data_IF_760635195156
#
_entry.id   IF_760635195156
#
_cell.length_a   1.000
_cell.length_b   1.000
_cell.length_c   1.000
_cell.angle_alpha   90.00
_cell.angle_beta   90.00
_cell.angle_gamma   90.00
#
_symmetry.space_group_name_H-M   'P 1'
#
loop_
_entity.id
_entity.type
_entity.pdbx_description
1 polymer ?
#
# COMPACT_ATOMS: atom_id res chain seq x y z
N UNK A 1 -15.68 -6.14 6.92
CA UNK A 1 -15.82 -6.54 5.41
C UNK A 1 -16.46 -7.66 5.20
N UNK A 2 -17.60 -7.91 4.78
CA UNK A 2 -18.58 -9.11 4.06
C UNK A 2 -18.34 -8.82 2.68
N UNK A 3 -17.51 -9.41 1.83
CA UNK A 3 -16.67 -8.97 0.52
C UNK A 3 -17.46 -10.50 0.16
N UNK A 4 -18.71 -10.61 -0.22
CA UNK A 4 -19.45 -11.34 -0.88
C UNK A 4 -19.11 -11.73 -2.37
N UNK A 5 -18.03 -13.08 -2.30
CA UNK A 5 -17.64 -13.65 -3.71
C UNK A 5 -18.71 -13.58 -4.58
N UNK A 6 -18.63 -12.79 -5.69
CA UNK A 6 -19.53 -12.85 -6.63
C UNK A 6 -18.62 -14.06 -7.88
N UNK A 7 -19.98 -14.69 -8.17
CA UNK A 7 -19.60 -16.61 -8.89
C UNK A 7 -18.50 -15.47 -9.58
N UNK A 8 -17.00 -17.25 -9.77
CA UNK A 8 -16.30 -16.70 -10.64
C UNK A 8 -16.65 -16.71 -12.16
N UNK A 9 -16.14 -15.44 -12.35
CA UNK A 9 -16.54 -14.65 -13.79
C UNK A 9 -15.35 -15.59 -14.79
N UNK A 10 -15.88 -15.73 -16.00
CA UNK A 10 -15.01 -15.94 -17.15
C UNK A 10 -13.79 -15.39 -17.19
N UNK A 11 -12.09 -16.08 -16.88
CA UNK A 11 -11.21 -15.74 -16.78
C UNK A 11 -10.92 -14.58 -16.90
N UNK A 12 -9.69 -14.07 -16.07
CA UNK A 12 -8.57 -12.64 -16.67
C UNK A 12 -8.99 -12.09 -17.91
N UNK A 13 -9.72 -10.99 -17.88
CA UNK A 13 -9.46 -10.00 -19.69
C UNK A 13 -8.89 -9.04 -19.21
N UNK A 14 -7.59 -8.71 -20.07
CA UNK A 14 -7.15 -7.40 -20.73
C UNK A 14 -7.70 -6.65 -21.81
N UNK A 15 -7.64 -5.47 -21.78
CA UNK A 15 -8.04 -4.13 -23.03
C UNK A 15 -6.87 -4.74 -24.05
N UNK A 16 -6.19 -4.72 -23.98
CA UNK A 16 -4.56 -4.73 -24.79
C UNK A 16 -5.04 -6.63 -25.13
N UNK A 17 -5.25 -6.50 -26.34
CA UNK A 17 -5.12 -7.97 -27.07
C UNK A 17 -3.73 -8.48 -27.64
N UNK A 18 -2.73 -7.95 -27.39
CA UNK A 18 -1.20 -7.83 -27.56
C UNK A 18 -0.67 -8.69 -26.29
N UNK A 19 -1.80 -8.50 -25.02
CA UNK A 19 -0.79 -8.86 -23.76
C UNK A 19 -2.36 -10.10 -23.75
N UNK A 20 -1.37 -11.09 -22.35
CA UNK A 20 -2.13 -12.33 -21.94
C UNK A 20 -2.05 -12.26 -20.03
N UNK A 21 -3.11 -12.85 -19.45
CA UNK A 21 -2.80 -13.22 -17.99
C UNK A 21 -2.22 -14.41 -18.24
N UNK A 22 -1.19 -14.60 -17.08
CA UNK A 22 -0.82 -16.40 -16.70
C UNK A 22 -0.62 -16.60 -15.71
N UNK A 23 -1.27 -17.85 -14.94
CA UNK A 23 -1.05 -18.12 -14.02
C UNK A 23 0.28 -18.40 -13.26
N UNK A 24 0.56 -18.35 -12.11
CA UNK A 24 2.01 -18.58 -11.89
C UNK A 24 1.51 -19.60 -10.65
N UNK A 25 0.87 -18.94 -9.91
CA UNK A 25 0.46 -20.11 -8.48
C UNK A 25 -0.88 -20.35 -8.39
N UNK A 26 -1.30 -21.10 -8.24
CA UNK A 26 -2.84 -21.30 -7.56
C UNK A 26 -3.00 -22.53 -6.42
N UNK A 27 -3.66 -22.17 -5.45
CA UNK A 27 -4.17 -23.22 -4.58
C UNK A 27 -3.23 -23.45 -3.65
N UNK A 28 -3.49 -23.59 -2.18
CA UNK A 28 -2.30 -24.30 -1.18
C UNK A 28 -1.98 -23.03 -0.07
N UNK A 29 -2.03 -21.79 0.04
CA UNK A 29 -2.17 -21.07 0.73
C UNK A 29 -3.63 -21.14 1.65
N UNK A 30 -2.91 -20.73 2.83
CA UNK A 30 -4.27 -21.11 4.12
C UNK A 30 -4.82 -19.38 4.52
N UNK A 31 -5.79 -19.17 3.99
CA UNK A 31 -6.78 -17.60 4.39
C UNK A 31 -5.96 -16.60 3.74
N UNK A 32 -6.75 -15.75 3.94
CA UNK A 32 -6.44 -14.34 3.39
C UNK A 32 -4.63 -13.98 3.12
N UNK A 33 -4.48 -13.27 1.77
CA UNK A 33 -2.94 -13.21 1.60
C UNK A 33 -3.18 -11.33 1.30
N UNK A 34 -2.12 -11.29 1.78
CA UNK A 34 -2.00 -9.49 2.14
C UNK A 34 -0.91 -8.90 1.20
N UNK A 35 0.49 -9.53 1.12
CA UNK A 35 1.22 -8.66 0.15
C UNK A 35 2.66 -9.83 0.07
N UNK A 36 3.50 -9.41 -1.19
CA UNK A 36 4.38 -10.54 -1.82
C UNK A 36 5.69 -9.83 -2.24
N UNK A 37 6.70 -10.62 -1.64
CA UNK A 37 7.79 -10.02 -2.45
C UNK A 37 8.90 -10.94 -3.31
N UNK A 38 9.72 -10.20 -3.86
CA UNK A 38 10.48 -11.60 -4.78
C UNK A 38 11.87 -11.17 -4.18
N UNK A 39 12.13 -12.36 -3.33
CA UNK A 39 13.84 -12.91 -3.42
C UNK A 39 14.83 -12.96 -4.66
N UNK A 40 13.92 -13.27 -5.44
CA UNK A 40 15.02 -13.92 -6.94
C UNK A 40 13.51 -14.09 -8.12
N UNK A 41 14.39 -14.68 -9.33
CA UNK A 41 13.21 -14.87 -10.13
C UNK A 41 12.80 -15.83 -9.88
N UNK A 42 11.81 -16.94 -10.22
CA UNK A 42 10.80 -17.18 -9.43
C UNK A 42 10.42 -17.59 -7.91
N UNK A 43 11.10 -16.73 -7.12
CA UNK A 43 10.84 -16.78 -5.63
C UNK A 43 10.74 -15.90 -5.07
N UNK A 44 9.30 -16.02 -4.64
CA UNK A 44 8.25 -15.23 -3.95
C UNK A 44 8.10 -15.73 -2.63
N UNK A 45 8.52 -14.72 -1.36
CA UNK A 45 7.50 -14.61 -0.44
C UNK A 45 6.35 -14.00 -0.55
N UNK A 46 5.38 -14.70 0.37
CA UNK A 46 3.70 -14.14 -0.02
C UNK A 46 3.29 -14.04 1.94
N UNK A 47 2.45 -13.28 2.52
CA UNK A 47 2.28 -13.00 3.78
C UNK A 47 0.45 -13.50 3.55
N UNK A 48 0.33 -14.62 5.20
CA UNK A 48 -1.16 -14.87 4.96
C UNK A 48 -1.40 -14.44 6.50
N UNK A 49 -2.73 -13.17 6.41
CA UNK A 49 -2.71 -12.40 6.99
C UNK A 49 -3.57 -13.18 8.61
N UNK A 50 -3.74 -14.22 8.37
CA UNK A 50 -4.12 -15.03 9.87
C UNK A 50 -3.76 -15.45 10.33
N UNK A 51 -3.02 -16.40 9.84
CA UNK A 51 -2.00 -17.20 10.10
C UNK A 51 -0.59 -16.81 10.11
N UNK A 52 -0.24 -15.19 10.60
CA UNK A 52 0.98 -14.63 10.41
C UNK A 52 2.04 -15.43 9.93
N UNK A 53 1.88 -16.05 8.84
CA UNK A 53 2.97 -16.78 8.24
C UNK A 53 4.00 -16.23 6.81
N UNK A 54 4.80 -16.02 6.95
CA UNK A 54 5.61 -15.55 5.57
C UNK A 54 6.23 -17.28 4.63
N UNK A 55 5.50 -17.37 3.77
CA UNK A 55 5.66 -18.67 2.98
C UNK A 55 6.42 -18.33 1.96
N UNK A 56 7.03 -19.28 1.40
CA UNK A 56 8.02 -18.83 0.26
C UNK A 56 7.13 -20.30 -0.65
N UNK A 57 6.99 -19.24 -1.99
CA UNK A 57 7.09 -19.82 -3.29
C UNK A 57 8.41 -20.09 -4.41
N UNK A 58 8.56 -21.17 -4.59
CA UNK A 58 9.75 -21.38 -5.19
C UNK A 58 9.76 -22.13 -6.37
N UNK A 59 9.77 -21.52 -7.64
CA UNK A 59 9.39 -22.10 -8.91
C UNK A 59 7.69 -23.14 -9.15
N UNK A 60 7.35 -21.89 -9.03
CA UNK A 60 5.99 -22.19 -8.62
C UNK A 60 5.06 -23.24 -7.44
N UNK A 61 6.41 -23.61 -6.69
CA UNK A 61 5.71 -24.53 -5.82
C UNK A 61 5.49 -24.17 -4.12
N UNK A 62 4.96 -24.26 -3.48
CA UNK A 62 5.00 -23.75 -2.27
C UNK A 62 5.28 -25.08 -1.35
N UNK A 63 6.44 -23.78 -0.63
CA UNK A 63 7.11 -24.89 0.54
C UNK A 63 6.62 -25.08 1.59
N UNK A 64 7.05 -26.44 2.34
CA UNK A 64 6.69 -26.85 2.77
C UNK A 64 6.61 -26.38 4.75
N UNK A 65 7.75 -25.55 4.94
CA UNK A 65 7.98 -25.48 6.42
C UNK A 65 7.99 -23.23 5.77
N UNK A 66 7.14 -22.20 6.33
CA UNK A 66 7.03 -20.74 6.36
C UNK A 66 8.41 -20.09 6.43
N UNK A 67 8.58 -19.44 6.34
CA UNK A 67 9.93 -18.71 7.03
C UNK A 67 9.88 -18.16 8.09
N UNK A 68 8.92 -17.93 8.18
CA UNK A 68 8.30 -17.44 10.05
C UNK A 68 6.90 -17.72 10.04
N UNK A 69 6.43 -17.86 11.34
CA UNK A 69 4.84 -17.81 11.66
C UNK A 69 5.47 -16.78 13.13
N UNK A 70 4.64 -15.53 12.96
CA UNK A 70 4.49 -14.61 13.92
C UNK A 70 2.97 -14.56 14.88
N UNK A 71 3.04 -14.34 16.09
CA UNK A 71 1.64 -14.38 16.42
C UNK A 71 0.83 -12.84 16.06
N UNK A 72 -0.33 -13.17 15.64
CA UNK A 72 -0.71 -12.01 14.92
C UNK A 72 -2.23 -11.79 15.09
N UNK A 73 -2.92 -10.76 15.65
CA UNK A 73 -4.13 -10.40 15.83
C UNK A 73 -4.76 -10.85 14.57
N UNK A 74 -5.91 -10.94 14.54
CA UNK A 74 -6.68 -11.08 13.17
C UNK A 74 -7.92 -10.32 13.18
N UNK A 75 -8.16 -9.50 13.99
CA UNK A 75 -9.72 -8.68 14.08
C UNK A 75 -9.42 -7.45 12.86
N UNK A 76 -10.44 -7.89 12.43
CA UNK A 76 -11.47 -6.66 11.10
C UNK A 76 -9.63 -6.70 9.83
N UNK A 77 -8.98 -5.85 10.51
CA UNK A 77 -8.30 -5.62 9.21
C UNK A 77 -6.34 -6.24 9.98
N UNK A 78 -6.32 -6.12 11.27
CA UNK A 78 -5.57 -6.60 12.12
C UNK A 78 -4.57 -7.94 11.55
N UNK A 79 -3.51 -8.22 11.36
CA UNK A 79 -3.00 -9.43 10.60
C UNK A 79 -1.26 -9.18 10.30
N UNK A 80 -0.88 -10.09 9.70
CA UNK A 80 0.69 -9.80 9.29
C UNK A 80 -0.15 -9.00 7.42
N UNK A 81 0.81 -8.29 7.77
CA UNK A 81 0.01 -7.13 6.49
C UNK A 81 1.20 -6.45 5.70
N UNK A 82 2.19 -6.49 5.96
CA UNK A 82 3.73 -5.61 4.61
C UNK A 82 4.37 -6.25 4.76
N UNK A 83 5.23 -6.42 3.48
CA UNK A 83 6.84 -6.95 2.94
C UNK A 83 7.24 -6.08 2.52
N UNK A 84 8.43 -5.64 2.80
CA UNK A 84 9.59 -5.10 1.90
C UNK A 84 11.24 -6.23 1.91
N UNK A 85 11.59 -6.10 0.98
CA UNK A 85 12.95 -6.72 0.57
C UNK A 85 14.22 -6.11 0.04
N UNK A 86 15.02 -5.75 1.09
CA UNK A 86 16.50 -5.10 0.85
C UNK A 86 17.81 -5.90 1.01
N UNK A 87 18.79 -5.90 0.53
CA UNK A 87 19.89 -6.34 0.62
C UNK A 87 21.10 -5.38 1.09
N UNK A 88 21.66 -6.36 2.58
CA UNK A 88 22.44 -5.54 3.37
C UNK A 88 24.01 -5.62 2.47
N UNK A 89 25.32 -4.86 3.32
CA UNK A 89 26.55 -4.92 2.18
C UNK A 89 27.32 -5.69 2.48
N UNK A 90 26.93 -6.83 2.40
CA UNK A 90 27.21 -8.27 2.16
C UNK A 90 26.30 -8.53 0.73
N UNK A 91 25.21 -8.20 0.01
CA UNK A 91 24.17 -8.84 -0.66
C UNK A 91 23.36 -9.54 -0.38
N UNK A 92 23.54 -10.05 1.00
CA UNK A 92 22.19 -10.70 2.27
C UNK A 92 20.60 -10.52 2.16
N UNK A 93 19.80 -10.64 1.98
CA UNK A 93 18.44 -10.14 2.22
C UNK A 93 18.44 -9.90 3.55
N UNK A 94 17.69 -8.58 3.71
CA UNK A 94 16.85 -7.97 5.23
C UNK A 94 15.53 -8.15 4.50
N UNK A 95 14.89 -8.99 5.51
CA UNK A 95 13.21 -8.75 5.39
C UNK A 95 12.00 -8.30 6.23
N UNK A 96 11.73 -7.09 5.55
CA UNK A 96 10.69 -5.82 6.39
C UNK A 96 9.79 -6.75 6.92
N UNK A 97 9.24 -7.02 7.81
CA UNK A 97 7.54 -7.02 7.89
C UNK A 97 7.11 -6.03 8.86
N UNK A 98 5.51 -5.84 8.69
CA UNK A 98 4.62 -5.08 9.12
C UNK A 98 3.27 -5.70 9.59
N UNK A 99 3.10 -5.92 10.77
CA UNK A 99 1.96 -6.87 11.20
C UNK A 99 1.23 -6.29 12.46
N UNK A 100 0.40 -6.54 12.72
CA UNK A 100 -0.22 -6.09 14.26
C UNK A 100 0.23 -7.70 15.36
N UNK A 101 1.03 -6.85 15.87
CA UNK A 101 1.39 -8.33 17.06
C UNK A 101 0.73 -8.33 17.78
N UNK A 102 0.14 -9.75 18.50
CA UNK A 102 -0.22 -10.23 19.51
C UNK A 102 0.53 -10.94 20.62
N UNK A 103 0.23 -11.16 21.41
CA UNK A 103 0.54 -11.96 22.80
C UNK A 103 0.43 -13.01 22.59
N UNK A 104 0.48 -14.29 23.40
CA UNK A 104 0.45 -15.44 23.24
C UNK A 104 -0.88 -16.03 23.44
N UNK A 105 -1.85 -14.88 24.51
CA UNK A 105 -3.40 -14.78 25.00
C UNK A 105 -4.24 -13.88 23.78
N UNK A 106 -3.45 -13.76 22.25
CA UNK A 106 -4.47 -13.44 21.29
C UNK A 106 -4.50 -11.48 21.69
N UNK A 107 -3.78 -10.86 23.37
CA UNK A 107 -4.19 -9.56 23.37
C UNK A 107 -2.89 -8.45 22.38
N UNK A 108 -3.86 -8.15 20.80
CA UNK A 108 -3.01 -6.86 20.51
C UNK A 108 -2.19 -6.43 21.62
N UNK A 109 -0.73 -6.05 21.13
CA UNK A 109 0.67 -5.68 21.35
C UNK A 109 0.66 -4.22 20.47
N UNK A 110 0.70 -4.09 19.02
CA UNK A 110 0.92 -3.04 18.68
C UNK A 110 0.75 -3.35 17.08
N UNK A 111 0.58 -2.21 15.86
CA UNK A 111 1.47 -2.37 14.39
C UNK A 111 3.06 -2.11 14.77
N UNK A 112 3.61 -3.22 14.41
CA UNK A 112 5.02 -3.02 14.54
C UNK A 112 5.66 -3.66 12.87
N UNK A 113 6.95 -2.80 12.92
CA UNK A 113 7.52 -2.88 11.92
C UNK A 113 9.29 -3.24 12.44
N UNK A 114 9.08 -4.50 11.62
CA UNK A 114 10.45 -5.34 12.16
C UNK A 114 11.54 -5.40 10.70
N UNK A 115 12.38 -5.68 11.01
CA UNK A 115 13.96 -5.82 9.86
C UNK A 115 14.06 -7.51 10.73
N UNK A 116 14.17 -8.60 9.60
CA UNK A 116 14.70 -10.21 10.18
C UNK A 116 15.56 -10.35 8.64
N UNK A 117 16.48 -11.10 9.51
CA UNK A 117 17.59 -11.81 8.59
C UNK A 117 17.49 -12.76 7.99
N UNK A 118 17.81 -13.18 6.78
CA UNK A 118 16.98 -14.57 5.66
C UNK A 118 18.55 -15.27 6.04
N UNK A 119 18.53 -16.61 7.15
CA UNK A 119 19.17 -17.62 7.40
C UNK A 119 19.03 -18.80 7.27
N UNK A 120 19.34 -19.72 6.06
CA UNK A 120 19.12 -20.98 6.11
C UNK A 120 17.80 -21.32 5.91
N UNK A 121 16.90 -20.38 5.29
CA UNK A 121 15.21 -20.57 4.80
C UNK A 121 14.68 -20.13 6.35
N UNK A 122 15.00 -19.52 7.02
CA UNK A 122 13.94 -18.89 8.12
C UNK A 122 14.37 -17.56 8.31
N UNK A 123 13.35 -16.84 8.50
CA UNK A 123 13.87 -15.52 9.14
C UNK A 123 13.78 -15.48 10.74
N UNK A 124 15.61 -14.70 11.12
CA UNK A 124 15.69 -14.61 12.06
C UNK A 124 16.28 -13.38 12.57
N UNK A 125 16.45 -13.34 14.05
CA UNK A 125 17.29 -11.91 14.50
C UNK A 125 15.90 -10.77 14.48
N UNK A 126 15.21 -10.45 15.07
CA UNK A 126 14.24 -9.43 14.80
C UNK A 126 14.79 -8.28 15.43
N UNK A 127 15.16 -7.46 14.51
CA UNK A 127 15.27 -6.13 15.03
C UNK A 127 13.75 -5.17 14.63
N UNK A 128 13.18 -4.69 16.33
CA UNK A 128 12.13 -3.63 15.86
C UNK A 128 12.46 -2.40 15.39
N UNK A 129 11.83 -1.57 14.76
CA UNK A 129 12.21 -0.37 13.72
C UNK A 129 10.88 0.62 14.07
N UNK A 130 9.42 0.47 14.05
CA UNK A 130 8.68 0.41 14.87
C UNK A 130 7.38 -0.09 15.92
N UNK A 131 6.87 1.04 16.41
CA UNK A 131 5.80 0.13 17.62
C UNK A 131 4.91 1.40 17.40
N UNK A 132 3.74 0.87 16.78
CA UNK A 132 2.76 1.34 16.44
C UNK A 132 1.27 1.25 17.18
N UNK A 133 0.32 2.46 17.31
CA UNK A 133 -0.95 1.89 17.55
C UNK A 133 -1.75 0.83 16.58
N UNK A 134 -2.51 -0.22 17.12
CA UNK A 134 -3.38 -1.13 16.24
C UNK A 134 -4.77 -0.94 16.66
N UNK A 135 -5.21 -0.37 17.66
CA UNK A 135 -6.36 -0.17 17.97
C UNK A 135 -7.32 0.93 18.10
N UNK A 136 -8.28 1.05 18.15
CA UNK A 136 -9.07 2.40 18.01
C UNK A 136 -9.05 2.61 19.39
N UNK A 137 -8.91 4.19 20.23
CA UNK A 137 -9.41 4.65 20.97
C UNK A 137 -10.58 4.75 21.44
N UNK A 138 -11.28 4.36 20.96
CA UNK A 138 -12.66 4.62 20.81
C UNK A 138 -13.71 3.47 20.98
N UNK A 139 -14.19 3.37 22.10
CA UNK A 139 -14.91 2.31 22.38
C UNK A 139 -16.40 1.79 21.71
N UNK A 140 -15.89 0.59 20.74
CA UNK A 140 -17.12 0.50 19.96
C UNK A 140 -16.82 0.55 18.36
N UNK A 141 -15.22 1.34 18.37
CA UNK A 141 -14.72 1.14 16.96
C UNK A 141 -13.99 0.06 16.49
N UNK A 142 -14.41 -0.26 15.42
CA UNK A 142 -13.64 -1.44 15.11
C UNK A 142 -12.25 -1.16 14.50
N UNK A 143 -11.25 -1.54 14.61
CA UNK A 143 -9.64 -2.12 14.67
C UNK A 143 -9.41 -1.93 13.06
N UNK A 144 -9.72 -1.12 12.04
CA UNK A 144 -9.20 -0.86 10.93
C UNK A 144 -8.73 0.09 10.41
N UNK A 145 -8.34 0.57 9.38
CA UNK A 145 -7.40 1.68 9.15
C UNK A 145 -6.13 1.16 9.34
N UNK A 146 -5.35 0.23 9.13
CA UNK A 146 -4.37 -0.38 9.79
C UNK A 146 -3.03 -0.31 8.85
N UNK A 147 -3.13 0.25 7.16
CA UNK A 147 -2.38 0.35 6.16
C UNK A 147 -1.97 -1.18 6.11
N UNK A 148 -0.11 -0.78 6.15
CA UNK A 148 0.98 -2.26 6.32
C UNK A 148 1.52 -2.03 5.03
N UNK A 149 1.24 -1.54 3.93
CA UNK A 149 2.50 -1.22 2.81
C UNK A 149 3.75 -1.12 3.00
N UNK A 150 4.49 -1.78 3.08
CA UNK A 150 6.20 -1.09 2.80
C UNK A 150 6.78 -1.27 2.06
N UNK A 151 7.60 -0.26 2.10
CA UNK A 151 8.58 0.18 0.16
C UNK A 151 10.00 0.43 1.17
N UNK A 152 11.03 0.15 0.35
CA UNK A 152 12.05 0.42 0.52
C UNK A 152 12.35 1.80 -1.02
N UNK A 153 12.78 3.11 -0.25
CA UNK A 153 12.70 4.14 -1.15
C UNK A 153 14.05 4.21 -1.69
N UNK A 154 13.93 4.90 -2.89
CA UNK A 154 15.34 5.45 -3.19
C UNK A 154 16.56 5.70 -2.84
N UNK A 155 16.15 6.45 -1.87
CA UNK A 155 17.29 6.59 -0.43
C UNK A 155 17.60 5.55 0.79
N UNK A 156 17.33 4.28 0.14
CA UNK A 156 17.57 3.42 1.12
C UNK A 156 16.70 2.96 2.73
N UNK A 157 16.04 4.06 2.86
CA UNK A 157 15.00 4.34 3.90
C UNK A 157 13.79 3.43 3.98
N UNK A 158 13.31 2.97 5.27
CA UNK A 158 11.66 2.08 4.99
C UNK A 158 10.93 3.01 5.27
N UNK A 159 9.85 2.95 4.39
CA UNK A 159 8.69 3.71 4.67
C UNK A 159 7.84 2.65 4.35
N UNK A 160 6.31 2.88 5.58
CA UNK A 160 5.17 2.01 5.50
C UNK A 160 4.03 3.26 5.53
N UNK A 161 3.11 2.74 5.17
CA UNK A 161 1.81 3.44 5.49
C UNK A 161 0.80 3.37 6.23
N UNK A 162 0.05 3.87 7.04
CA UNK A 162 -0.58 3.56 8.18
C UNK A 162 -2.16 4.49 8.08
N UNK A 163 -3.46 3.51 7.98
CA UNK A 163 -4.14 4.83 8.59
C UNK A 163 -4.61 5.25 10.07
N UNK A 164 -5.62 6.09 10.11
CA UNK A 164 -5.89 7.10 11.07
C UNK A 164 -6.22 5.77 12.21
N UNK A 165 -6.41 4.48 12.08
CA UNK A 165 -6.40 3.38 13.36
C UNK A 165 -7.86 3.74 13.99
N UNK A 166 -9.03 3.57 13.17
CA UNK A 166 -10.15 3.14 13.50
C UNK A 166 -10.24 4.78 14.49
N UNK A 167 -10.39 5.36 13.68
CA UNK A 167 -10.80 7.16 13.75
C UNK A 167 -10.21 7.98 14.81
N UNK A 168 -8.68 7.33 15.35
CA UNK A 168 -8.15 8.14 16.23
C UNK A 168 -8.36 9.82 15.96
N UNK A 169 -8.30 10.54 17.03
CA UNK A 169 -8.24 12.06 16.95
C UNK A 169 -7.35 12.58 17.25
N UNK A 170 -6.55 13.27 16.47
CA UNK A 170 -5.00 13.68 16.82
C UNK A 170 -4.82 14.79 15.44
N UNK A 171 -3.45 15.67 15.78
CA UNK A 171 -3.06 16.59 14.74
C UNK A 171 -2.86 16.22 13.42
N UNK A 172 -2.53 14.87 13.34
CA UNK A 172 -2.20 14.08 12.24
C UNK A 172 -3.54 13.69 11.42
N UNK A 173 -4.80 13.93 12.09
CA UNK A 173 -6.30 13.92 11.49
C UNK A 173 -6.39 14.75 11.14
N UNK A 174 -5.75 15.81 11.27
CA UNK A 174 -5.96 17.72 10.57
C UNK A 174 -6.80 18.22 12.23
N UNK A 175 -6.99 17.50 13.09
CA UNK A 175 -7.84 17.71 14.03
C UNK A 175 -6.76 19.15 14.51
N UNK A 176 -7.24 20.29 15.46
CA UNK A 176 -6.31 21.55 15.19
C UNK A 176 -5.84 21.24 16.54
N UNK A 177 -6.82 21.29 17.29
CA UNK A 177 -6.55 20.79 19.27
C UNK A 177 -6.78 19.17 19.77
N UNK A 178 -6.11 18.14 18.50
CA UNK A 178 -6.04 17.27 18.44
C UNK A 178 -4.94 16.45 19.62
N UNK A 179 -4.71 15.27 19.73
CA UNK A 179 -3.53 15.04 20.57
C UNK A 179 -2.42 15.10 19.59
N UNK A 180 -1.20 14.73 20.08
CA UNK A 180 0.14 15.31 19.09
C UNK A 180 0.07 13.44 18.24
N UNK A 181 1.03 13.85 17.37
CA UNK A 181 1.45 12.72 16.21
C UNK A 181 1.52 11.95 17.01
N UNK A 182 0.88 10.37 16.89
CA UNK A 182 1.48 8.91 17.60
C UNK A 182 1.86 8.34 16.21
N UNK A 183 2.09 8.22 15.42
CA UNK A 183 2.67 7.56 14.31
C UNK A 183 1.38 6.48 13.36
N UNK A 184 0.33 7.63 13.79
CA UNK A 184 -1.16 6.66 12.79
C UNK A 184 -1.23 8.07 11.71
N UNK A 185 -2.04 7.79 10.65
CA UNK A 185 -2.36 8.82 9.90
C UNK A 185 -1.27 9.56 9.12
N UNK A 186 -0.71 8.35 8.32
CA UNK A 186 0.78 8.89 7.82
C UNK A 186 1.61 8.14 6.58
N UNK A 187 2.19 8.65 6.37
CA UNK A 187 3.67 7.64 5.57
C UNK A 187 4.62 8.12 6.66
N UNK A 188 5.12 6.93 7.03
CA UNK A 188 6.30 7.01 8.02
C UNK A 188 7.71 6.52 7.47
N UNK A 189 8.75 6.98 8.06
CA UNK A 189 10.19 6.59 7.30
C UNK A 189 11.19 6.41 8.29
N UNK A 190 12.05 5.30 8.43
CA UNK A 190 12.92 5.10 9.18
C UNK A 190 14.10 4.45 8.32
N UNK A 191 15.34 4.69 8.85
CA UNK A 191 16.69 3.88 8.16
C UNK A 191 16.18 2.14 8.73
N UNK A 192 16.92 1.78 8.10
CA UNK A 192 16.95 0.05 8.08
C UNK A 192 17.13 -0.35 9.24
N UNK A 193 18.19 0.25 10.07
CA UNK A 193 18.05 0.41 11.63
C UNK A 193 16.91 0.58 12.87
N UNK A 194 15.78 1.31 11.87
CA UNK A 194 15.25 1.82 13.12
C UNK A 194 15.10 3.25 13.51
N UNK A 195 16.10 4.12 12.86
CA UNK A 195 16.71 5.31 13.10
C UNK A 195 16.05 6.35 12.32
N UNK A 196 15.73 7.63 13.11
CA UNK A 196 14.77 8.81 12.15
C UNK A 196 15.93 8.66 11.47
N UNK A 197 15.42 9.24 10.22
CA UNK A 197 15.95 10.33 9.42
C UNK A 197 15.83 11.64 9.38
N UNK A 198 17.61 11.97 9.11
CA UNK A 198 17.89 13.37 9.77
C UNK A 198 17.29 14.13 8.53
N UNK A 199 16.49 15.57 9.15
CA UNK A 199 15.67 16.95 8.11
C UNK A 199 14.31 16.32 7.83
N UNK A 200 13.22 15.39 8.51
CA UNK A 200 12.38 15.29 8.16
C UNK A 200 11.37 16.42 8.47
N UNK A 201 10.43 16.16 7.35
CA UNK A 201 9.63 17.62 6.55
C UNK A 201 8.62 18.80 7.92
N UNK A 202 8.58 17.54 9.04
CA UNK A 202 8.06 18.52 9.74
C UNK A 202 8.63 18.57 11.81
N UNK A 203 9.97 18.13 11.43
CA UNK A 203 10.85 18.73 12.32
C UNK A 203 12.12 18.06 13.51
N UNK A 204 12.76 17.80 14.19
CA UNK A 204 13.77 17.03 14.55
C UNK A 204 13.23 16.24 16.21
N UNK A 205 12.17 16.12 16.11
CA UNK A 205 11.55 15.38 17.43
C UNK A 205 10.79 13.96 17.32
N UNK A 206 11.25 13.02 17.66
CA UNK A 206 9.62 12.05 17.51
C UNK A 206 8.62 11.78 18.52
N UNK A 207 7.51 11.82 17.55
CA UNK A 207 7.01 11.18 16.62
C UNK A 207 6.83 11.85 14.98
N UNK A 208 7.96 13.33 14.92
CA UNK A 208 7.46 14.15 14.21
C UNK A 208 8.34 13.71 12.73
N UNK A 209 9.69 13.47 13.47
CA UNK A 209 10.69 12.93 12.17
C UNK A 209 10.04 11.61 11.79
N UNK A 210 9.39 10.88 11.84
CA UNK A 210 8.84 9.45 11.80
C UNK A 210 8.24 9.90 10.64
N UNK A 211 7.54 11.17 10.18
CA UNK A 211 6.38 11.33 9.49
C UNK A 211 7.22 11.65 7.92
N UNK A 212 6.91 11.29 6.75
CA UNK A 212 7.11 11.80 5.50
C UNK A 212 6.03 12.85 4.78
N UNK A 213 4.78 12.33 5.25
CA UNK A 213 3.56 12.72 4.86
C UNK A 213 2.55 12.05 5.91
N UNK A 214 1.08 12.91 6.04
CA UNK A 214 0.57 12.80 6.53
C UNK A 214 -1.07 13.47 6.41
N UNK A 215 -2.15 13.34 7.24
CA UNK A 215 -3.53 13.45 6.76
C UNK A 215 -4.13 12.38 6.27
N UNK A 216 -3.60 11.25 6.34
CA UNK A 216 -4.21 9.97 5.26
C UNK A 216 -4.83 8.84 6.45
N UNK A 217 -6.32 8.84 5.48
CA UNK A 217 -7.16 8.08 5.93
C UNK A 217 -7.22 6.65 6.46
N UNK A 218 -6.52 5.71 5.22
CA UNK A 218 -6.77 4.76 5.30
C UNK A 218 -6.23 4.22 3.65
N UNK A 219 -4.78 3.49 3.57
CA UNK A 219 -4.37 3.29 2.11
C UNK A 219 -3.28 1.84 2.47
N UNK A 220 -3.47 1.24 1.35
CA UNK A 220 -2.54 -0.06 0.99
C UNK A 220 -2.12 -0.03 -0.05
N UNK A 221 -1.52 1.07 -0.67
CA UNK A 221 -0.97 1.34 -2.13
C UNK A 221 -0.14 2.60 -2.07
N UNK A 222 1.39 2.12 -2.10
CA UNK A 222 2.06 3.27 -2.12
C UNK A 222 3.29 2.87 -3.01
N UNK A 223 3.81 3.75 -3.75
CA UNK A 223 5.20 3.58 -4.70
C UNK A 223 6.42 4.32 -5.09
N UNK A 224 7.50 4.41 -5.69
CA UNK A 224 8.29 5.27 -5.79
C UNK A 224 8.25 5.14 -7.51
N UNK A 225 7.97 6.65 -8.10
CA UNK A 225 8.62 7.00 -9.51
C UNK A 225 9.48 6.58 -9.85
N UNK A 226 10.19 5.47 -10.81
CA UNK A 226 11.36 5.12 -11.12
C UNK A 226 12.61 6.10 -11.68
N UNK A 227 11.53 6.78 -12.47
CA UNK A 227 12.16 8.21 -12.90
C UNK A 227 12.60 9.24 -12.36
N UNK A 228 11.80 9.51 -11.20
CA UNK A 228 11.93 10.71 -10.28
C UNK A 228 12.37 10.30 -9.09
N UNK A 229 11.61 9.51 -8.54
CA UNK A 229 12.10 9.57 -7.01
C UNK A 229 10.59 9.53 -6.30
N UNK A 230 9.95 10.44 -7.33
CA UNK A 230 8.46 11.16 -6.57
C UNK A 230 7.86 9.69 -5.86
N UNK A 231 7.10 9.81 -4.68
CA UNK A 231 5.92 8.94 -4.17
C UNK A 231 4.49 9.37 -4.72
N UNK A 232 4.03 8.28 -4.51
CA UNK A 232 2.59 8.23 -5.25
C UNK A 232 1.89 7.18 -4.10
N UNK A 233 0.30 7.46 -3.55
CA UNK A 233 -0.17 6.93 -3.32
C UNK A 233 -1.44 6.41 -3.42
N UNK A 234 -2.49 5.60 -2.75
CA UNK A 234 -3.96 5.56 -3.20
C UNK A 234 -4.70 5.44 -1.55
N UNK A 235 -5.60 6.53 -1.85
CA UNK A 235 -6.47 6.52 -0.23
C UNK A 235 -7.75 6.22 -0.42
N UNK A 236 -8.36 5.57 0.70
CA UNK A 236 -9.81 4.66 0.19
C UNK A 236 -10.39 5.82 1.00
N UNK A 237 -11.41 6.36 0.50
CA UNK A 237 -12.56 7.02 1.54
C UNK A 237 -13.49 6.32 2.56
N UNK A 238 -14.11 7.10 2.73
CA UNK A 238 -15.18 6.36 3.60
C UNK A 238 -16.25 5.83 3.04
N UNK A 239 -17.33 6.66 2.39
CA UNK A 239 -18.39 6.01 1.48
C UNK A 239 -18.50 6.30 0.41
N UNK A 240 -17.58 7.51 0.06
CA UNK A 240 -16.96 7.81 -1.39
C UNK A 240 -15.57 8.25 -1.31
N UNK A 241 -15.47 8.80 -2.76
CA UNK A 241 -14.29 9.46 -2.94
C UNK A 241 -12.76 8.55 -2.76
N UNK A 242 -12.55 7.60 -3.18
CA UNK A 242 -10.95 7.27 -3.08
C UNK A 242 -10.08 7.95 -4.21
N UNK A 243 -8.99 7.89 -3.76
CA UNK A 243 -8.13 8.80 -4.31
C UNK A 243 -6.94 8.23 -5.01
N UNK A 244 -6.45 8.72 -5.96
CA UNK A 244 -4.56 8.81 -6.15
C UNK A 244 -3.96 9.99 -5.72
N UNK A 245 -2.88 10.22 -5.16
CA UNK A 245 -2.67 11.07 -4.24
C UNK A 245 -0.66 11.08 -5.30
N UNK A 246 -0.11 12.39 -5.84
CA UNK A 246 1.42 13.08 -5.84
C UNK A 246 1.39 13.52 -4.27
N UNK A 247 2.32 12.60 -3.65
CA UNK A 247 2.93 12.36 -2.11
C UNK A 247 4.09 13.08 -2.25
N UNK A 248 4.74 14.29 -1.61
CA UNK A 248 5.77 15.52 -1.38
C UNK A 248 6.24 15.11 -0.58
N UNK A 249 7.28 14.99 0.20
CA UNK A 249 7.48 15.58 1.14
C UNK A 249 7.27 16.70 2.26
N UNK A 250 6.48 16.74 3.45
CA UNK A 250 5.22 17.59 4.14
C UNK A 250 4.20 17.20 3.54
N UNK A 251 3.92 16.49 2.31
CA UNK A 251 2.13 16.56 2.39
C UNK A 251 1.43 16.15 3.44
N UNK A 252 0.30 17.03 3.67
CA UNK A 252 -0.82 16.75 3.62
C UNK A 252 -2.19 16.25 3.32
N UNK A 253 -2.79 15.13 3.37
CA UNK A 253 -3.66 14.49 2.64
C UNK A 253 -5.04 14.99 2.67
N UNK A 254 -5.45 15.54 4.25
CA UNK A 254 -6.36 16.45 4.12
C UNK A 254 -7.65 15.96 5.48
N UNK A 255 -7.58 14.35 5.28
CA UNK A 255 -8.61 14.07 6.37
C UNK A 255 -8.09 14.56 8.04
N UNK A 256 -9.04 14.58 8.76
CA UNK A 256 -10.41 14.07 8.50
C UNK A 256 -11.38 15.25 7.69
N UNK A 257 -10.66 16.19 7.35
CA UNK A 257 -11.51 17.38 6.90
C UNK A 257 -12.01 17.20 5.51
N UNK A 258 -10.86 17.07 4.79
CA UNK A 258 -11.58 16.77 3.14
C UNK A 258 -11.39 15.25 2.82
N UNK A 259 -11.88 14.91 1.66
CA UNK A 259 -11.66 13.70 1.18
C UNK A 259 -11.94 13.94 -0.38
N UNK A 260 -11.36 13.81 -1.52
CA UNK A 260 -11.90 13.60 -2.84
C UNK A 260 -11.03 15.11 -3.16
N UNK A 261 -11.32 15.83 -3.94
CA UNK A 261 -11.26 17.03 -4.77
C UNK A 261 -11.25 17.79 -3.41
N UNK A 262 -11.38 19.36 -3.29
CA UNK A 262 -11.30 20.44 -2.11
C UNK A 262 -12.50 21.20 -2.89
N UNK A 263 -13.63 21.31 -1.89
CA UNK A 263 -14.68 22.34 -2.23
C UNK A 263 -14.53 23.55 -1.80
N UNK A 264 -15.09 24.52 -2.61
CA UNK A 264 -14.88 25.77 -2.71
C UNK A 264 -14.92 26.79 -1.42
N UNK A 265 -15.09 26.24 -0.59
CA UNK A 265 -15.69 26.78 1.17
C UNK A 265 -14.04 26.33 1.89
N UNK A 266 -13.17 25.39 1.75
CA UNK A 266 -12.13 24.97 2.22
C UNK A 266 -10.86 25.90 1.96
N UNK A 267 -10.38 25.97 3.30
CA UNK A 267 -9.11 26.78 3.27
C UNK A 267 -8.31 25.64 3.63
N UNK A 268 -7.03 25.42 3.29
CA UNK A 268 -6.14 24.61 3.64
C UNK A 268 -5.33 24.89 4.93
N UNK A 269 -5.40 26.63 5.04
CA UNK A 269 -4.46 27.28 5.61
C UNK A 269 -4.67 27.36 7.36
N UNK A 270 -6.47 27.46 7.44
CA UNK A 270 -7.36 27.47 8.49
C UNK A 270 -8.16 26.40 8.90
N UNK A 271 -8.04 25.12 7.72
CA UNK A 271 -8.83 24.18 8.17
C UNK A 271 -8.02 23.13 8.51
N UNK A 272 -6.32 22.90 8.08
CA UNK A 272 -5.41 22.00 8.28
C UNK A 272 -4.64 22.30 8.99
N UNK A 273 -4.41 21.25 9.91
CA UNK A 273 -2.90 21.09 10.90
C UNK A 273 -1.93 21.32 9.93
N UNK A 274 -1.03 22.31 10.20
CA UNK A 274 0.42 22.40 9.47
C UNK A 274 1.53 22.69 9.75
N UNK A 275 1.70 21.86 10.97
CA UNK A 275 3.37 21.86 12.09
C UNK A 275 3.78 22.87 11.61
N UNK A 276 2.94 24.50 12.17
CA UNK A 276 4.13 25.68 12.47
C UNK A 276 4.22 26.16 10.38
N UNK A 277 3.43 25.93 9.52
CA UNK A 277 3.42 26.15 8.16
C UNK A 277 4.45 24.91 7.45
N UNK A 278 4.99 23.78 7.79
CA UNK A 278 6.10 23.37 6.95
C UNK A 278 5.10 21.88 6.60
N UNK A 279 3.71 21.83 6.55
CA UNK A 279 3.05 21.16 5.76
C UNK A 279 2.33 21.42 4.68
N UNK A 280 1.99 21.43 3.22
CA UNK A 280 1.36 21.58 2.00
C UNK A 280 0.38 20.49 1.67
N UNK A 281 -0.93 21.15 1.83
CA UNK A 281 -2.08 20.25 1.07
C UNK A 281 -2.00 20.33 -0.47
N UNK A 282 -2.27 19.36 -1.12
CA UNK A 282 -2.97 19.62 -2.43
C UNK A 282 -3.75 18.76 -2.85
N UNK A 283 -4.91 19.28 -3.91
CA UNK A 283 -5.77 18.15 -4.44
C UNK A 283 -5.41 16.43 -4.69
N UNK A 284 -5.78 15.59 -4.90
CA UNK A 284 -5.64 14.56 -5.32
C UNK A 284 -5.63 14.51 -6.89
N UNK A 285 -4.16 13.65 -7.72
CA UNK A 285 -4.60 13.52 -9.11
C UNK A 285 -5.93 13.05 -9.58
N UNK A 286 -6.58 11.53 -8.93
CA UNK A 286 -8.00 11.34 -9.63
C UNK A 286 -8.33 10.87 -7.97
N UNK A 287 -9.71 10.85 -8.70
CA UNK A 287 -10.65 10.77 -7.57
C UNK A 287 -11.44 9.70 -8.55
N UNK A 288 -11.81 8.25 -7.73
CA UNK A 288 -13.21 7.65 -7.68
C UNK A 288 -14.20 7.69 -6.62
N UNK A 289 -15.04 8.84 -7.47
CA UNK A 289 -16.25 9.27 -6.42
C UNK A 289 -17.29 8.17 -6.21
N UNK A 290 -17.35 6.82 -6.72
CA UNK A 290 -18.26 6.17 -6.25
C UNK A 290 -16.45 4.67 -5.65
N UNK A 291 -16.68 4.57 -4.13
CA UNK A 291 -15.54 3.91 -4.10
C UNK A 291 -15.06 2.40 -4.42
N UNK A 292 -14.27 2.54 -4.94
CA UNK A 292 -13.41 0.73 -5.65
C UNK A 292 -12.75 -0.03 -4.68
N UNK A 293 -12.07 0.67 -3.35
CA UNK A 293 -11.68 0.44 -2.30
C UNK A 293 -9.87 -0.16 -3.02
N UNK A 294 -9.19 0.78 -3.31
CA UNK A 294 -8.07 0.44 -4.06
C UNK A 294 -6.87 -0.06 -3.14
N UNK A 295 -5.75 -0.74 -3.16
CA UNK A 295 -5.27 -1.57 -2.30
C UNK A 295 -4.10 -1.59 -2.97
N UNK A 296 -3.93 -1.60 -4.07
CA UNK A 296 -2.17 -1.58 -4.74
C UNK A 296 -2.10 -0.69 -5.61
N UNK A 297 -0.99 0.55 -5.73
CA UNK A 297 -0.34 1.04 -6.26
C UNK A 297 0.89 0.33 -6.97
N UNK A 298 1.37 0.27 -8.04
CA UNK A 298 3.14 -0.14 -8.60
C UNK A 298 3.36 0.88 -9.68
N UNK A 299 4.29 0.92 -9.85
CA UNK A 299 4.97 1.66 -11.06
C UNK A 299 5.39 0.36 -11.74
N UNK A 300 5.01 0.32 -13.52
CA UNK A 300 6.03 -0.70 -14.31
C UNK A 300 7.38 -0.52 -14.46
N UNK A 301 8.55 -0.53 -13.48
CA UNK A 301 9.85 -0.06 -14.43
C UNK A 301 10.41 -0.73 -15.25
N UNK A 302 9.51 -1.50 -15.95
CA UNK A 302 9.94 -2.16 -17.05
C UNK A 302 9.61 -1.89 -18.69
N UNK A 303 10.28 -2.42 -19.42
CA UNK A 303 9.24 -2.42 -20.86
C UNK A 303 9.11 -4.04 -21.25
N UNK A 304 8.93 -4.72 -20.44
CA UNK A 304 8.48 -6.21 -20.61
C UNK A 304 7.37 -6.02 -21.31
N UNK A 305 6.21 -5.27 -21.05
CA UNK A 305 4.65 -5.28 -21.39
C UNK A 305 4.38 -4.41 -22.88
N UNK A 306 5.76 -3.72 -23.20
CA UNK A 306 5.54 -2.65 -24.11
C UNK A 306 6.19 -1.09 -23.34
N UNK A 307 6.87 -0.35 -24.82
CA UNK A 307 7.29 0.93 -24.53
C UNK A 307 6.03 1.80 -23.67
N UNK A 308 4.95 2.17 -23.91
CA UNK A 308 3.78 2.24 -23.95
C UNK A 308 2.65 2.12 -22.30
N UNK A 309 3.44 1.34 -21.16
CA UNK A 309 3.51 0.99 -20.60
C UNK A 309 4.77 1.29 -19.26
N UNK A 310 5.48 1.28 -19.77
CA UNK A 310 6.71 1.96 -18.97
C UNK A 310 7.01 3.12 -17.95
N UNK A 311 7.06 2.58 -16.89
CA UNK A 311 7.04 3.66 -15.80
C UNK A 311 5.20 4.17 -15.79
N UNK A 312 4.75 3.46 -16.19
CA UNK A 312 3.36 4.10 -15.59
C UNK A 312 2.93 3.60 -14.27
N UNK A 313 1.71 3.72 -13.76
CA UNK A 313 0.82 3.13 -12.40
C UNK A 313 0.11 2.18 -13.30
N UNK A 314 0.36 1.29 -12.49
CA UNK A 314 -0.89 0.34 -12.43
C UNK A 314 -1.44 0.49 -10.65
N UNK A 315 -3.11 -0.28 -10.46
CA UNK A 315 -3.70 0.03 -9.40
C UNK A 315 -4.60 -1.16 -9.51
N UNK A 316 -4.62 -1.94 -8.48
CA UNK A 316 -5.54 -2.92 -8.00
C UNK A 316 -6.62 -2.69 -7.00
N UNK A 317 -7.95 -3.02 -7.20
CA UNK A 317 -8.98 -2.79 -6.48
C UNK A 317 -9.64 -4.32 -5.70
N UNK A 318 -10.61 -3.87 -4.50
CA UNK A 318 -10.94 -4.95 -3.56
C UNK A 318 -12.39 -5.01 -4.46
N UNK A 319 -13.09 -4.38 -4.61
CA UNK A 319 -14.77 -4.09 -5.10
C UNK A 319 -15.07 -4.85 -6.02
N UNK A 320 -14.15 -3.92 -7.28
CA UNK A 320 -14.39 -4.72 -8.36
C UNK A 320 -13.88 -5.89 -8.96
N UNK A 321 -12.63 -5.66 -8.68
CA UNK A 321 -11.21 -6.51 -9.15
C UNK A 321 -10.24 -6.35 -10.33
N UNK A 322 -10.67 -4.93 -10.49
CA UNK A 322 -10.34 -3.98 -11.70
C UNK A 322 -8.18 -4.59 -11.76
N UNK A 323 -8.04 -4.08 -12.44
CA UNK A 323 -6.61 -3.38 -12.87
C UNK A 323 -6.35 -2.22 -13.42
N UNK A 324 -6.29 -1.14 -12.93
CA UNK A 324 -6.27 -0.10 -13.98
C UNK A 324 -4.87 0.23 -14.36
N UNK A 325 -5.05 1.07 -15.23
CA UNK A 325 -3.30 1.96 -15.58
C UNK A 325 -3.30 3.53 -15.93
N UNK A 326 -2.77 4.19 -15.21
CA UNK A 326 -2.51 5.33 -15.68
C UNK A 326 -1.10 5.97 -16.07
N UNK A 327 -1.08 6.39 -16.90
CA UNK A 327 0.14 8.04 -17.55
C UNK A 327 0.20 8.80 -16.78
N UNK A 328 1.50 9.22 -16.57
CA UNK A 328 2.40 10.40 -16.42
C UNK A 328 2.01 11.39 -16.96
N UNK A 329 2.53 12.98 -17.02
CA UNK A 329 3.06 13.75 -18.22
C UNK A 329 3.99 13.96 -17.93
N UNK A 330 4.73 15.03 -18.76
CA UNK A 330 6.34 15.25 -18.23
C UNK A 330 7.32 15.28 -17.32
N UNK A 331 6.67 15.99 -16.33
CA UNK A 331 7.37 16.41 -15.39
C UNK A 331 7.02 15.35 -14.27
N UNK A 332 5.86 14.61 -14.60
CA UNK A 332 5.90 13.16 -13.64
C UNK A 332 5.00 13.08 -12.09
N UNK A 333 4.29 14.52 -12.11
CA UNK A 333 3.37 14.76 -11.03
C UNK A 333 2.20 15.19 -11.05
N UNK A 334 1.91 15.21 -12.16
CA UNK A 334 0.18 15.24 -13.08
C UNK A 334 -0.05 13.93 -13.48
N UNK A 335 -1.24 13.32 -13.39
CA UNK A 335 -1.59 12.51 -14.31
C UNK A 335 -2.13 13.14 -15.53
N UNK A 336 -1.86 12.00 -16.80
CA UNK A 336 -2.24 12.36 -18.36
C UNK A 336 -3.41 11.78 -18.56
N UNK A 337 -4.63 12.47 -18.04
CA UNK A 337 -6.24 12.11 -18.41
C UNK A 337 -6.50 12.89 -19.21
N UNK A 338 -7.24 11.92 -19.71
CA UNK A 338 -8.09 12.52 -21.22
C UNK A 338 -9.53 12.34 -20.86
N UNK A 339 -10.41 13.38 -21.67
CA UNK A 339 -12.24 12.95 -21.78
C UNK A 339 -12.55 11.49 -21.68
N UNK A 340 -13.14 11.20 -20.67
CA UNK A 340 -14.01 11.51 -19.88
C UNK A 340 -13.37 12.06 -18.65
N UNK A 341 -11.97 11.93 -18.24
CA UNK A 341 -11.68 12.18 -16.83
C UNK A 341 -10.46 13.23 -16.90
N UNK A 342 -10.53 14.05 -18.08
CA UNK A 342 -9.68 15.34 -17.66
C UNK A 342 -9.79 16.15 -16.40
N UNK A 343 -11.43 16.38 -15.96
CA UNK A 343 -11.58 17.10 -15.00
C UNK A 343 -11.22 15.94 -13.45
N UNK A 344 -10.38 14.55 -13.52
CA UNK A 344 -9.73 14.26 -12.55
C UNK A 344 -10.56 13.41 -11.67
N UNK A 345 -11.80 13.13 -12.06
CA UNK A 345 -13.02 12.64 -11.34
C UNK A 345 -13.64 11.80 -12.25
N UNK A 346 -14.06 10.06 -11.80
CA UNK A 346 -14.89 9.29 -12.38
C UNK A 346 -15.91 9.28 -12.05
N UNK A 347 -16.71 9.57 -11.90
CA UNK A 347 -17.95 9.89 -11.33
C UNK A 347 -19.19 8.92 -11.84
N UNK A 348 -19.03 8.57 -12.79
CA UNK A 348 -20.15 7.16 -13.53
C UNK A 348 -19.31 6.31 -13.87
N UNK A 349 -19.93 4.92 -14.20
CA UNK A 349 -19.83 3.94 -13.98
C UNK A 349 -18.70 3.67 -15.54
N UNK A 350 -19.04 4.22 -16.58
CA UNK A 350 -18.45 4.50 -17.67
C UNK A 350 -17.09 5.16 -17.44
N UNK A 351 -16.62 6.16 -16.84
CA UNK A 351 -15.56 6.76 -16.29
C UNK A 351 -14.54 5.86 -15.79
N UNK A 352 -14.78 5.11 -14.94
CA UNK A 352 -14.75 3.81 -14.34
C UNK A 352 -13.70 3.08 -15.27
N UNK A 353 -14.83 2.81 -16.00
CA UNK A 353 -14.51 1.81 -17.01
C UNK A 353 -13.11 2.14 -17.97
N UNK A 354 -13.24 3.48 -18.15
CA UNK A 354 -12.51 4.32 -18.96
C UNK A 354 -10.72 3.77 -19.23
N UNK A 355 -10.44 3.96 -17.42
CA UNK A 355 -9.13 3.89 -16.66
C UNK A 355 -9.06 2.18 -16.82
N UNK A 356 -9.85 1.28 -16.93
CA UNK A 356 -9.70 -0.16 -16.89
C UNK A 356 -8.72 -0.41 -17.42
N UNK A 357 -7.21 -1.21 -17.08
CA UNK A 357 -6.70 -1.75 -18.08
C UNK A 357 -6.86 -3.38 -18.56
N UNK A 358 -7.59 -3.78 -16.90
CA UNK A 358 -8.25 -5.60 -16.47
C UNK A 358 -8.96 -5.77 -15.54
N UNK A 359 -9.71 -7.02 -16.13
CA UNK A 359 -10.54 -7.09 -15.21
C UNK A 359 -10.82 -8.94 -14.87
N UNK A 360 -11.23 -8.77 -13.67
CA UNK A 360 -11.49 -10.46 -13.46
C UNK A 360 -10.41 -11.39 -12.58
N UNK A 361 -9.75 -10.10 -11.88
CA UNK A 361 -8.57 -10.72 -11.23
C UNK A 361 -9.05 -10.84 -9.30
N UNK A 362 -10.63 -10.88 -9.11
CA UNK A 362 -11.16 -11.31 -7.76
C UNK A 362 -10.65 -9.94 -7.21
N UNK A 363 -10.29 -9.86 -5.87
CA UNK A 363 -10.09 -8.98 -4.69
C UNK A 363 -8.56 -8.83 -4.94
N UNK A 364 -8.01 -7.90 -5.59
CA UNK A 364 -6.53 -7.56 -5.81
C UNK A 364 -5.83 -7.35 -4.25
N UNK A 365 -4.83 -7.65 -4.05
CA UNK A 365 -4.32 -7.28 -2.94
C UNK A 365 -2.84 -6.91 -3.02
N UNK A 366 -2.13 -7.17 -3.61
CA UNK A 366 -1.03 -6.57 -3.81
C UNK A 366 -0.49 -6.91 -5.34
N UNK A 367 0.77 -5.82 -6.02
CA UNK A 367 0.57 -5.65 -7.31
C UNK A 367 2.52 -5.78 -7.26
N UNK A 368 3.41 -6.77 -7.54
CA UNK A 368 4.37 -6.35 -7.95
C UNK A 368 5.14 -5.93 -9.24
N UNK A 369 6.69 -6.34 -9.61
CA UNK A 369 7.00 -6.38 -10.75
C UNK A 369 8.23 -7.20 -10.36
N UNK A 370 7.90 -8.64 -11.20
CA UNK A 370 9.14 -9.63 -10.87
C UNK A 370 10.57 -9.16 -11.49
N UNK A 371 11.74 -9.64 -11.33
CA UNK A 371 13.05 -10.10 -11.67
C UNK A 371 13.14 -10.15 -12.89
N UNK A 372 11.69 -10.77 -13.56
CA UNK A 372 11.59 -11.02 -15.39
C UNK A 372 11.14 -9.73 -15.98
N UNK A 373 10.77 -8.45 -15.27
CA UNK A 373 10.31 -7.10 -15.17
C UNK A 373 8.92 -7.52 -16.11
N UNK A 374 7.84 -8.57 -15.34
CA UNK A 374 6.52 -8.78 -15.67
C UNK A 374 5.53 -8.06 -14.80
N UNK A 375 4.58 -7.87 -14.83
CA UNK A 375 3.23 -7.58 -13.64
C UNK A 375 2.88 -8.59 -12.87
N UNK A 376 2.75 -8.96 -11.56
CA UNK A 376 2.66 -9.78 -10.70
C UNK A 376 1.66 -9.11 -10.11
N UNK A 377 0.10 -9.82 -9.75
CA UNK A 377 -1.00 -9.58 -9.01
C UNK A 377 -1.41 -10.90 -8.59
N UNK A 378 -1.24 -10.15 -6.68
CA UNK A 378 -1.57 -11.04 -5.98
C UNK A 378 -3.16 -11.03 -5.55
N UNK A 379 -4.00 -12.04 -5.51
CA UNK A 379 -5.20 -12.02 -5.02
C UNK A 379 -5.90 -12.29 -3.28
N UNK A 380 -6.51 -11.95 -3.40
CA UNK A 380 -6.68 -12.50 -1.76
C UNK A 380 -6.60 -13.86 -1.52
N UNK A 381 -7.16 -14.65 -2.12
CA UNK A 381 -7.51 -16.39 -1.93
C UNK A 381 -6.01 -16.77 -2.46
N UNK A 382 -4.91 -16.20 -2.60
CA UNK A 382 -3.64 -16.85 -3.09
C UNK A 382 -3.06 -16.91 -4.02
N UNK A 383 -3.86 -16.70 -5.47
CA UNK A 383 -3.62 -16.73 -6.46
C UNK A 383 -2.90 -15.61 -6.94
N UNK A 384 -1.65 -16.25 -8.31
CA UNK A 384 -0.42 -15.50 -8.12
C UNK A 384 -0.76 -15.02 -9.61
N UNK A 385 -1.20 -13.91 -10.62
CA UNK A 385 -0.72 -14.08 -11.80
C UNK A 385 0.55 -13.40 -12.06
N UNK A 386 0.54 -13.47 -13.87
CA UNK A 386 1.72 -12.63 -14.85
C UNK A 386 1.09 -11.97 -15.62
N UNK A 387 1.21 -10.65 -15.64
CA UNK A 387 1.27 -10.00 -17.53
C UNK A 387 1.90 -10.60 -18.43
N UNK A 388 2.37 -11.01 -19.21
CA UNK A 388 3.08 -11.06 -20.55
C UNK A 388 2.73 -11.00 -21.47
N UNK A 389 3.63 -10.87 -22.98
CA UNK A 389 2.94 -10.56 -24.41
C UNK A 389 2.22 -11.60 -24.92
N UNK A 390 1.47 -11.82 -25.70
CA UNK A 390 0.53 -13.02 -26.20
C UNK A 390 2.15 -13.83 -27.10
#
# INVERSE_FOLDING_TARGET
FYVRARPESSGQVLIDPSLKVEPVFSDGLKGPTTSMAFLGPNDILVLEKNTGKVQRILNGILQEKPLLQANVSTEVELGMLGIAISKNQAGKPFVFLYYSEANSSGTVLGNRLYRYELVDGRLVNPLLLLNLPATSPIVGHENNHNGGKVVIGPDKNVYVIVGDVGGRIGNVQNIIRGNSPDGTSGILRVTQDGKSVENGPFGSSVPNTLYYAYGIRNSFGFDFDPVTGNLWDTENGGIDKDEINYVFPGFNSGWRKTMGMAVSRFDPQEDLFNFAGKAKYSDPEFVWKQTVAPTALKFLNSTKLGSQYANTIFVGDVKTGNLYNFKLDTDRKVLLLKPPLDDKVADTPDEIQSAVFGQGFGVITDIQVGPDGYLYILGINGNIYRIVPV
#
